data_IF_474522281787
#
_entry.id   IF_474522281787
#
_cell.length_a   1.000
_cell.length_b   1.000
_cell.length_c   1.000
_cell.angle_alpha   90.00
_cell.angle_beta   90.00
_cell.angle_gamma   90.00
#
_symmetry.space_group_name_H-M   'P 1'
#
loop_
_entity.id
_entity.type
_entity.pdbx_description
1 polymer ?
#
# COMPACT_ATOMS: atom_id res chain seq x y z
N UNK A 1 -11.49 13.11 4.80
CA UNK A 1 -11.28 11.77 3.49
C UNK A 1 -9.88 11.59 3.59
N UNK A 2 -9.14 11.18 4.42
CA UNK A 2 -7.82 10.10 4.70
C UNK A 2 -8.04 8.90 4.08
N UNK A 3 -9.10 8.22 4.31
CA UNK A 3 -9.45 6.89 3.56
C UNK A 3 -9.14 7.18 1.91
N UNK A 4 -9.12 8.14 1.20
CA UNK A 4 -9.03 7.94 -0.38
C UNK A 4 -7.98 7.55 -1.21
N UNK A 5 -6.66 7.82 0.12
CA UNK A 5 -5.63 7.60 -0.54
C UNK A 5 -4.82 6.03 -0.54
N UNK A 6 -5.30 5.30 -0.32
CA UNK A 6 -4.84 3.55 0.08
C UNK A 6 -6.09 3.00 -1.01
N UNK A 7 -6.24 3.56 -2.37
CA UNK A 7 -6.17 2.30 -3.48
C UNK A 7 -5.29 1.09 -3.84
N UNK A 8 -4.91 0.54 -2.80
CA UNK A 8 -3.91 -0.67 -2.73
C UNK A 8 -4.69 -1.53 -2.22
N UNK A 9 -4.80 -3.24 -2.91
CA UNK A 9 -5.51 -3.70 -2.18
C UNK A 9 -4.28 -4.90 -1.54
N UNK A 10 -4.50 -5.42 -0.50
CA UNK A 10 -3.79 -6.54 0.12
C UNK A 10 -4.49 -7.74 -0.43
N UNK A 11 -4.20 -8.90 -1.01
CA UNK A 11 -4.31 -10.15 -0.98
C UNK A 11 -4.18 -10.50 0.23
N UNK A 12 -5.06 -11.81 1.34
CA UNK A 12 -5.34 -12.58 2.33
C UNK A 12 -5.72 -14.12 1.68
N UNK A 13 -5.49 -14.89 2.69
CA UNK A 13 -5.70 -15.92 2.97
C UNK A 13 -5.92 -16.43 3.82
N UNK A 14 -7.46 -17.27 4.26
CA UNK A 14 -7.57 -17.50 5.69
C UNK A 14 -8.17 -19.21 5.32
N UNK A 15 -7.68 -20.37 6.50
CA UNK A 15 -8.63 -21.35 6.29
C UNK A 15 -10.17 -21.44 6.08
N UNK A 16 -10.64 -20.72 7.18
CA UNK A 16 -11.79 -20.90 6.97
C UNK A 16 -12.58 -19.61 5.45
N UNK A 17 -11.96 -18.90 5.04
CA UNK A 17 -12.62 -18.23 3.88
C UNK A 17 -11.93 -18.05 2.25
N UNK A 18 -10.42 -18.98 2.48
CA UNK A 18 -9.84 -18.69 1.43
C UNK A 18 -9.24 -18.10 0.81
N UNK A 19 -8.90 -17.79 -0.09
CA UNK A 19 -8.62 -15.98 -0.37
C UNK A 19 -9.24 -14.74 -1.09
N UNK A 20 -9.27 -13.69 -0.95
CA UNK A 20 -9.92 -12.32 -0.96
C UNK A 20 -8.88 -11.54 -0.67
N UNK A 21 -9.53 -10.39 -1.60
CA UNK A 21 -8.77 -9.15 -1.57
C UNK A 21 -9.26 -8.07 -0.88
N UNK A 22 -8.96 -7.18 -0.09
CA UNK A 22 -9.52 -5.90 0.32
C UNK A 22 -8.61 -4.70 0.14
N UNK A 23 -9.17 -3.56 0.23
CA UNK A 23 -9.00 -2.27 0.22
C UNK A 23 -7.46 -2.23 1.41
N UNK A 24 -6.16 -1.46 1.23
CA UNK A 24 -5.35 -1.52 2.08
C UNK A 24 -6.24 -0.31 3.11
N UNK A 25 -6.52 -0.57 4.19
CA UNK A 25 -6.59 0.37 5.31
C UNK A 25 -4.93 0.57 6.69
N UNK A 26 -4.85 1.62 6.61
CA UNK A 26 -4.01 2.11 7.52
C UNK A 26 -4.39 1.12 8.55
N UNK A 27 -3.11 0.75 9.05
CA UNK A 27 -3.51 -0.69 10.36
C UNK A 27 -2.92 0.14 11.42
N UNK A 28 -1.95 1.39 11.39
CA UNK A 28 -1.63 2.16 13.01
C UNK A 28 -2.74 3.72 13.24
N UNK A 29 -2.78 4.34 14.15
CA UNK A 29 -3.34 5.01 14.32
C UNK A 29 -2.47 6.07 15.23
N UNK A 30 -2.42 7.20 15.18
CA UNK A 30 -1.93 8.44 16.12
C UNK A 30 -3.26 8.80 17.52
N UNK A 31 -3.43 8.43 18.25
CA UNK A 31 -4.18 8.70 19.29
C UNK A 31 -4.14 9.93 20.31
N UNK A 32 -4.53 10.66 20.21
CA UNK A 32 -4.83 11.87 21.62
C UNK A 32 -5.43 11.82 22.70
N UNK A 33 -5.80 12.39 23.48
CA UNK A 33 -7.39 12.91 24.29
C UNK A 33 -8.19 12.92 23.55
N UNK A 34 -8.08 14.09 22.48
CA UNK A 34 -9.15 14.76 21.73
C UNK A 34 -9.59 13.65 19.98
N UNK A 35 -8.20 13.17 19.56
CA UNK A 35 -8.02 13.60 18.28
C UNK A 35 -7.69 12.02 17.87
N UNK A 36 -7.85 11.63 16.71
CA UNK A 36 -7.33 10.03 16.17
C UNK A 36 -7.21 10.59 14.93
N UNK A 37 -6.04 10.33 14.50
CA UNK A 37 -4.82 10.12 13.20
C UNK A 37 -4.64 9.21 12.56
N UNK A 38 -5.33 8.82 11.62
CA UNK A 38 -5.08 7.90 10.59
C UNK A 38 -3.52 7.83 10.12
N UNK A 39 -2.65 6.97 10.47
CA UNK A 39 -1.30 6.81 9.82
C UNK A 39 -1.11 5.91 8.86
N UNK A 40 -1.51 6.58 7.31
CA UNK A 40 -0.87 5.98 6.20
C UNK A 40 0.00 5.79 5.84
N UNK A 41 1.12 5.82 6.07
CA UNK A 41 2.61 5.30 6.05
C UNK A 41 3.51 5.40 6.98
N UNK A 42 4.28 4.17 6.64
CA UNK A 42 5.75 3.90 7.76
C UNK A 42 7.04 3.99 7.09
N UNK A 43 7.73 4.24 7.24
CA UNK A 43 8.74 5.10 7.41
C UNK A 43 9.31 4.62 5.76
N UNK A 44 8.38 5.89 4.74
CA UNK A 44 8.79 6.05 4.00
C UNK A 44 8.62 7.55 3.37
N UNK A 45 8.79 7.91 2.06
CA UNK A 45 8.72 9.62 1.35
C UNK A 45 7.33 10.31 1.74
N UNK A 46 7.04 11.16 2.50
CA UNK A 46 6.08 11.78 3.13
C UNK A 46 4.96 12.10 1.58
N UNK A 47 3.73 11.42 1.39
CA UNK A 47 2.97 12.03 0.15
C UNK A 47 2.24 13.20 0.09
N UNK A 48 1.33 13.58 -0.19
CA UNK A 48 0.49 14.20 -0.23
C UNK A 48 -0.90 14.03 0.20
N UNK A 49 -1.57 14.83 0.88
CA UNK A 49 -2.65 14.78 1.94
C UNK A 49 -2.88 13.39 2.68
N UNK A 50 -1.76 12.90 3.49
CA UNK A 50 -0.95 11.66 4.61
C UNK A 50 -0.39 12.37 5.71
N UNK A 51 -0.36 10.97 6.45
CA UNK A 51 0.33 11.13 7.08
C UNK A 51 1.31 9.79 8.06
N UNK A 52 2.78 10.45 7.80
CA UNK A 52 3.66 9.14 7.95
C UNK A 52 4.35 9.55 9.20
N UNK A 53 4.71 7.91 9.84
CA UNK A 53 5.12 8.07 11.23
C UNK A 53 6.98 7.51 9.89
N UNK A 54 7.63 8.27 11.06
CA UNK A 54 8.87 7.87 10.61
C UNK A 54 9.44 7.37 11.89
N UNK A 55 10.40 6.03 12.18
CA UNK A 55 11.30 5.72 13.59
C UNK A 55 12.81 6.24 12.75
N UNK A 56 13.40 5.86 13.80
CA UNK A 56 14.78 5.92 14.13
C UNK A 56 15.43 4.06 12.73
N UNK A 57 14.35 3.41 12.71
CA UNK A 57 15.06 2.73 11.39
C UNK A 57 14.92 3.52 9.88
N UNK A 58 14.38 4.93 9.88
CA UNK A 58 14.11 5.24 8.65
C UNK A 58 15.45 6.01 8.05
N UNK A 59 16.06 6.20 9.60
CA UNK A 59 17.56 7.06 9.47
C UNK A 59 17.98 7.45 10.34
N UNK A 60 18.77 9.30 10.49
CA UNK A 60 18.87 10.44 11.63
C UNK A 60 17.74 11.38 11.48
N UNK A 61 16.90 11.57 10.40
CA UNK A 61 15.69 12.61 10.21
C UNK A 61 15.20 11.98 8.79
N UNK A 62 13.75 12.59 8.49
CA UNK A 62 12.84 12.81 8.01
C UNK A 62 12.73 13.21 6.28
N UNK A 63 14.04 13.83 6.01
CA UNK A 63 14.40 13.63 4.69
C UNK A 63 13.54 15.13 3.95
N UNK A 64 12.27 15.09 4.84
CA UNK A 64 11.09 15.87 3.86
C UNK A 64 11.09 17.40 3.72
N UNK A 65 10.28 17.88 2.96
CA UNK A 65 9.97 19.54 2.43
C UNK A 65 9.47 20.63 3.86
N UNK A 66 9.83 21.42 3.04
CA UNK A 66 8.52 22.97 4.08
C UNK A 66 7.13 22.63 3.97
N UNK A 67 6.65 21.42 2.98
CA UNK A 67 4.98 21.95 2.54
C UNK A 67 4.40 21.33 3.67
N UNK A 68 4.70 20.35 4.38
CA UNK A 68 3.75 20.10 5.21
C UNK A 68 4.63 20.41 6.73
N UNK A 69 3.67 19.76 7.99
CA UNK A 69 4.17 19.57 9.31
C UNK A 69 4.42 18.73 10.07
N UNK A 70 5.67 18.72 10.87
CA UNK A 70 5.86 17.33 11.82
C UNK A 70 5.62 18.10 13.08
N UNK A 71 5.50 16.63 14.21
CA UNK A 71 6.08 16.66 15.46
C UNK A 71 6.84 15.40 15.60
N UNK A 72 7.80 16.38 16.63
CA UNK A 72 8.72 15.24 16.74
C UNK A 72 8.11 14.29 18.72
N UNK A 73 7.74 13.25 18.84
CA UNK A 73 6.81 12.60 19.80
C UNK A 73 8.23 11.46 20.66
N UNK A 74 8.18 12.09 22.22
CA UNK A 74 9.44 10.90 22.81
C UNK A 74 8.92 11.14 23.75
N UNK A 75 8.68 9.76 24.43
CA UNK A 75 8.42 9.35 25.88
C UNK A 75 6.43 9.77 25.86
N UNK A 76 6.18 9.16 24.60
CA UNK A 76 4.53 9.41 24.68
C UNK A 76 4.20 10.62 24.69
N UNK A 77 4.60 11.99 24.17
CA UNK A 77 4.35 13.36 24.19
C UNK A 77 5.24 13.75 22.93
N UNK A 78 4.07 15.02 22.54
CA UNK A 78 4.69 15.79 21.53
C UNK A 78 5.78 16.84 22.36
N UNK A 79 7.41 16.53 21.86
CA UNK A 79 8.63 17.44 22.62
C UNK A 79 8.25 18.51 21.61
N UNK A 80 8.42 18.40 20.01
CA UNK A 80 8.75 19.74 18.88
C UNK A 80 7.81 19.83 17.84
N UNK A 81 7.57 20.76 17.28
CA UNK A 81 7.18 20.89 16.30
C UNK A 81 7.50 21.53 15.48
N UNK A 82 7.63 21.52 13.67
CA UNK A 82 8.47 22.01 12.68
C UNK A 82 7.77 21.60 11.05
N UNK A 83 8.01 22.40 10.23
CA UNK A 83 7.66 22.25 9.05
C UNK A 83 7.90 21.09 7.93
N UNK A 84 8.96 20.39 8.33
CA UNK A 84 9.70 19.81 7.84
C UNK A 84 11.17 19.36 8.19
N UNK A 85 12.01 18.24 7.85
CA UNK A 85 13.42 17.41 7.91
C UNK A 85 13.61 17.42 9.48
N UNK A 86 12.56 17.32 10.21
CA UNK A 86 12.86 16.57 11.51
C UNK A 86 14.07 15.88 11.71
N UNK A 87 14.86 15.71 12.99
CA UNK A 87 15.97 15.04 13.40
C UNK A 87 14.59 13.83 13.91
N UNK A 88 15.24 12.31 13.79
CA UNK A 88 14.90 11.42 14.74
C UNK A 88 16.05 10.93 15.55
N UNK A 89 15.64 11.27 17.02
CA UNK A 89 16.41 10.10 17.53
C UNK A 89 16.25 9.31 18.13
N UNK A 90 16.84 8.62 19.12
CA UNK A 90 16.75 7.49 19.39
C UNK A 90 15.48 7.57 20.83
N UNK A 91 14.98 6.38 20.77
CA UNK A 91 13.14 6.12 21.56
C UNK A 91 12.20 7.69 20.61
N UNK A 92 12.59 8.21 19.87
CA UNK A 92 11.77 9.31 19.17
C UNK A 92 11.02 8.65 17.53
N UNK A 93 10.09 9.50 17.66
CA UNK A 93 9.72 9.42 16.37
C UNK A 93 8.90 10.54 15.83
N UNK A 94 8.55 10.23 14.43
CA UNK A 94 7.98 11.66 14.17
C UNK A 94 6.96 11.66 13.25
N UNK A 95 5.81 12.45 13.40
CA UNK A 95 4.78 12.26 12.88
C UNK A 95 4.85 13.56 11.35
N UNK A 96 4.88 13.22 10.28
CA UNK A 96 5.26 14.15 9.46
C UNK A 96 3.33 14.27 8.39
N UNK A 97 2.93 14.96 8.69
CA UNK A 97 1.17 15.53 7.68
C UNK A 97 1.87 16.73 6.88
N UNK A 98 0.77 16.03 5.60
CA UNK A 98 0.43 16.98 3.92
C UNK A 98 -0.92 17.21 3.90
N UNK A 99 -1.35 18.45 3.68
CA UNK A 99 -2.66 19.06 3.29
C UNK A 99 -3.73 18.74 4.72
N UNK A 100 -4.64 18.02 5.03
CA UNK A 100 -5.65 17.92 6.33
C UNK A 100 -4.66 17.28 7.64
N UNK A 101 -3.62 16.11 7.33
CA UNK A 101 -2.62 15.75 8.46
C UNK A 101 -1.96 17.00 9.25
N UNK A 102 -1.45 17.67 8.14
CA UNK A 102 0.18 18.90 8.72
C UNK A 102 -1.14 20.15 9.35
N UNK A 103 -2.37 20.72 8.88
CA UNK A 103 -3.42 21.42 9.61
C UNK A 103 -3.78 20.86 11.19
N UNK A 104 -3.61 19.85 11.01
CA UNK A 104 -4.52 18.96 12.54
C UNK A 104 -3.01 18.68 13.29
N UNK A 105 -1.68 18.35 12.66
CA UNK A 105 -0.33 18.28 13.80
C UNK A 105 -0.46 19.85 13.89
N UNK A 106 -0.21 20.83 13.23
CA UNK A 106 -0.14 21.80 13.32
C UNK A 106 -0.42 22.60 15.26
N UNK A 107 -1.81 22.24 15.21
CA UNK A 107 -2.88 22.53 16.13
C UNK A 107 -1.82 21.39 17.89
N UNK A 108 -1.59 20.26 17.86
CA UNK A 108 -0.69 20.10 18.52
C UNK A 108 0.26 20.66 19.65
N UNK A 109 0.49 20.98 21.08
CA UNK A 109 1.27 21.48 21.36
C UNK A 109 2.02 20.67 22.30
N UNK A 110 3.49 21.52 22.22
CA UNK A 110 4.51 20.55 23.19
C UNK A 110 4.02 20.19 24.70
N UNK A 111 4.10 18.68 25.10
CA UNK A 111 3.68 18.18 26.11
C UNK A 111 2.68 17.58 25.61
N UNK A 112 1.65 17.64 24.86
CA UNK A 112 0.58 16.81 24.43
C UNK A 112 0.55 15.31 24.53
N UNK A 113 -0.18 14.45 25.00
CA UNK A 113 0.06 13.27 25.18
C UNK A 113 -0.38 12.09 23.99
N UNK A 114 0.71 11.44 23.18
CA UNK A 114 -0.10 11.17 22.12
C UNK A 114 0.66 9.58 22.05
N UNK A 115 -0.43 8.46 21.78
CA UNK A 115 0.27 6.77 21.42
C UNK A 115 -0.22 6.85 20.15
N UNK A 116 0.71 5.63 19.86
CA UNK A 116 0.65 4.95 18.05
C UNK A 116 -0.52 3.82 18.86
N UNK A 117 -0.91 3.12 18.36
CA UNK A 117 -1.72 2.04 18.21
C UNK A 117 -2.46 1.52 17.47
N UNK A 118 -2.33 0.07 17.26
CA UNK A 118 -3.04 -0.55 16.29
C UNK A 118 -4.96 -0.01 16.22
N UNK A 119 -5.23 -0.15 14.87
CA UNK A 119 -6.62 0.39 15.02
C UNK A 119 -7.80 -0.78 15.25
N UNK A 120 -8.50 -0.72 16.09
CA UNK A 120 -8.90 -1.58 17.34
C UNK A 120 -9.69 -3.17 16.15
N UNK A 121 -10.38 -1.94 15.15
CA UNK A 121 -11.68 -2.57 14.04
C UNK A 121 -10.74 -3.55 12.85
N UNK A 122 -9.30 -3.22 12.87
CA UNK A 122 -8.57 -4.17 12.19
C UNK A 122 -7.73 -5.30 12.73
N UNK A 123 -7.50 -4.92 14.14
CA UNK A 123 -6.67 -6.12 14.94
C UNK A 123 -7.59 -7.89 14.50
N UNK A 124 -8.68 -7.81 14.73
CA UNK A 124 -8.95 -9.06 14.69
C UNK A 124 -9.08 -10.03 13.33
N UNK A 125 -8.36 -9.45 12.46
CA UNK A 125 -7.91 -9.70 10.80
C UNK A 125 -6.56 -10.82 11.46
N UNK A 126 -5.62 -10.08 12.35
CA UNK A 126 -4.72 -11.12 12.65
C UNK A 126 -4.10 -11.84 13.70
N UNK A 127 -4.71 -13.09 13.77
CA UNK A 127 -5.25 -14.01 15.14
C UNK A 127 -5.12 -15.11 14.51
N UNK A 128 -5.73 -15.09 13.41
CA UNK A 128 -5.56 -16.96 12.33
C UNK A 128 -5.05 -17.24 11.59
N UNK A 129 -3.95 -17.89 11.88
CA UNK A 129 -3.38 -18.61 10.88
C UNK A 129 -3.58 -18.19 9.28
N UNK A 130 -3.49 -17.09 8.81
CA UNK A 130 -3.42 -16.96 7.70
C UNK A 130 -2.51 -15.86 6.82
N UNK A 131 -1.91 -15.80 5.29
CA UNK A 131 -0.85 -15.17 4.57
C UNK A 131 -1.46 -13.76 4.33
N UNK A 132 -0.66 -12.93 3.87
CA UNK A 132 -1.11 -11.62 3.64
C UNK A 132 -0.20 -10.82 2.85
N UNK A 133 -0.51 -10.84 1.77
CA UNK A 133 0.77 -10.04 0.60
C UNK A 133 0.24 -8.67 0.25
N UNK A 134 1.03 -7.57 0.31
CA UNK A 134 0.63 -6.37 -0.47
C UNK A 134 0.71 -6.18 -1.63
N UNK A 135 -0.68 -6.10 -2.78
CA UNK A 135 -0.69 -5.73 -3.77
C UNK A 135 -0.93 -4.18 -4.14
N UNK A 136 -0.49 -4.01 -5.60
CA UNK A 136 -0.47 -2.19 -5.98
C UNK A 136 -1.84 -1.78 -5.70
N UNK A 137 -1.93 -1.00 -6.91
CA UNK A 137 -3.74 -0.51 -7.09
C UNK A 137 -4.33 -1.39 -6.89
N UNK A 138 -5.76 -1.42 -6.40
CA UNK A 138 -6.92 -2.17 -6.92
C UNK A 138 -7.53 -1.59 -8.27
N UNK A 139 -7.91 -2.36 -9.08
CA UNK A 139 -8.59 -2.10 -10.02
C UNK A 139 -10.23 -2.54 -10.44
N UNK A 140 -10.55 -3.93 -9.63
CA UNK A 140 -11.84 -4.10 -9.56
C UNK A 140 -12.07 -4.32 -7.73
N UNK A 141 -13.13 -4.04 -7.63
CA UNK A 141 -13.76 -4.02 -6.42
C UNK A 141 -15.62 -4.68 -6.39
N UNK A 142 -15.77 -5.50 -5.96
CA UNK A 142 -17.16 -5.83 -6.09
C UNK A 142 -17.82 -5.97 -7.93
N UNK A 143 -16.17 -6.67 -8.34
CA UNK A 143 -16.67 -6.67 -10.01
C UNK A 143 -16.95 -5.15 -10.77
N UNK A 144 -16.81 -4.38 -10.06
CA UNK A 144 -16.53 -2.63 -10.58
C UNK A 144 -15.02 -2.25 -10.78
N UNK A 145 -14.81 -1.38 -11.86
CA UNK A 145 -13.60 -0.81 -12.15
C UNK A 145 -13.14 0.26 -11.15
N UNK A 146 -12.36 0.42 -10.71
CA UNK A 146 -11.30 1.09 -9.67
C UNK A 146 -10.06 2.06 -9.71
N UNK A 147 -9.28 1.02 -10.66
CA UNK A 147 -8.48 1.48 -10.97
C UNK A 147 -8.35 2.93 -11.40
N UNK A 148 -6.62 4.01 -11.33
CA UNK A 148 -6.76 5.23 -11.97
C UNK A 148 -6.58 4.84 -13.51
N UNK A 149 -7.27 6.19 -14.13
CA UNK A 149 -6.99 6.13 -15.27
C UNK A 149 -5.29 6.09 -15.94
N UNK A 150 -5.21 5.02 -16.17
CA UNK A 150 -3.24 4.91 -17.21
C UNK A 150 -3.99 5.23 -18.30
N UNK A 151 -3.34 6.06 -19.40
CA UNK A 151 -3.47 5.70 -20.87
C UNK A 151 -2.26 4.88 -21.40
N UNK A 152 -1.40 4.43 -20.74
CA UNK A 152 -0.18 4.16 -21.19
C UNK A 152 -0.38 1.93 -21.53
N UNK A 153 -0.24 1.74 -22.15
CA UNK A 153 -0.19 0.03 -22.29
C UNK A 153 1.60 -0.17 -21.50
N UNK A 154 1.56 -0.91 -20.56
CA UNK A 154 2.88 -1.52 -20.14
C UNK A 154 2.27 -3.06 -19.95
N UNK A 155 3.60 -3.71 -19.75
CA UNK A 155 3.85 -4.80 -19.02
C UNK A 155 3.13 -4.69 -17.71
N UNK A 156 2.47 -5.68 -17.22
CA UNK A 156 1.55 -5.84 -16.40
C UNK A 156 1.30 -6.94 -15.60
N UNK A 157 1.70 -7.40 -14.29
CA UNK A 157 0.96 -8.17 -13.46
C UNK A 157 -0.34 -8.03 -12.56
N UNK A 158 -1.54 -8.89 -12.45
CA UNK A 158 -2.48 -8.44 -11.54
C UNK A 158 -2.73 -10.27 -10.89
N UNK A 159 -3.56 -9.73 -9.93
CA UNK A 159 -3.60 -10.65 -8.40
C UNK A 159 -5.34 -10.12 -8.65
N UNK A 160 -5.87 -11.48 -8.54
CA UNK A 160 -7.96 -11.23 -8.24
C UNK A 160 -7.95 -12.00 -7.60
N UNK A 161 -9.28 -12.48 -6.58
CA UNK A 161 -10.40 -13.04 -6.10
C UNK A 161 -11.25 -13.58 -6.85
N UNK A 162 -12.26 -14.55 -6.91
CA UNK A 162 -13.77 -15.10 -8.02
C UNK A 162 -14.73 -15.15 -6.31
N UNK A 163 -16.05 -15.27 -6.40
CA UNK A 163 -16.63 -15.05 -5.73
C UNK A 163 -16.56 -16.48 -5.08
N UNK A 164 -16.23 -17.39 -5.45
CA UNK A 164 -15.94 -18.84 -4.70
C UNK A 164 -14.04 -18.35 -4.14
N UNK A 165 -13.83 -17.83 -3.61
CA UNK A 165 -12.17 -16.98 -3.17
C UNK A 165 -11.13 -17.89 -3.74
N UNK A 166 -11.66 -18.23 -5.27
CA UNK A 166 -10.18 -19.18 -5.77
C UNK A 166 -9.28 -17.64 -6.64
N UNK A 167 -7.95 -17.46 -5.97
CA UNK A 167 -6.79 -16.85 -7.19
C UNK A 167 -6.91 -17.04 -8.45
N UNK A 168 -6.89 -15.99 -8.58
CA UNK A 168 -6.20 -15.55 -10.29
C UNK A 168 -5.11 -14.65 -10.52
N UNK A 169 -3.92 -15.29 -10.99
CA UNK A 169 -2.88 -14.44 -11.21
C UNK A 169 -2.74 -14.12 -13.14
N UNK A 170 -2.84 -12.96 -12.98
CA UNK A 170 -2.51 -12.47 -14.71
C UNK A 170 -1.32 -11.84 -15.08
N UNK A 171 -0.92 -12.40 -16.06
CA UNK A 171 0.30 -11.39 -16.54
C UNK A 171 0.20 -11.06 -17.91
N UNK A 172 0.63 -10.02 -18.60
CA UNK A 172 0.62 -9.65 -19.61
C UNK A 172 1.96 -8.53 -19.85
N UNK A 173 2.50 -9.53 -21.38
CA UNK A 173 3.91 -8.91 -21.38
C UNK A 173 3.48 -7.33 -23.01
N UNK A 174 4.42 -6.67 -22.98
CA UNK A 174 5.19 -6.00 -24.04
C UNK A 174 5.81 -6.58 -24.57
N UNK A 175 5.89 -6.89 -25.43
CA UNK A 175 6.96 -8.00 -26.10
C UNK A 175 7.00 -7.36 -27.55
N UNK A 176 6.63 -6.18 -28.48
CA UNK A 176 6.88 -5.46 -29.28
C UNK A 176 5.99 -5.99 -30.01
N UNK A 177 5.74 -6.26 -31.51
CA UNK A 177 4.96 -6.58 -32.00
C UNK A 177 4.02 -7.86 -31.98
N UNK A 178 4.29 -8.76 -30.92
CA UNK A 178 3.68 -9.70 -30.02
C UNK A 178 2.36 -9.38 -28.99
N UNK A 179 2.91 -8.24 -28.27
CA UNK A 179 2.02 -7.81 -27.32
C UNK A 179 2.36 -6.61 -27.46
N UNK A 180 1.68 -5.33 -27.14
CA UNK A 180 1.07 -4.41 -27.04
C UNK A 180 1.51 -3.86 -25.59
N UNK A 181 1.19 -4.71 -24.26
CA UNK A 181 0.90 -4.35 -23.06
C UNK A 181 -0.91 -4.42 -22.94
N UNK A 182 -1.27 -3.58 -21.66
CA UNK A 182 -2.50 -3.73 -21.11
C UNK A 182 -2.45 -1.85 -20.90
N UNK A 183 -3.66 -1.28 -20.47
CA UNK A 183 -3.86 -0.53 -19.83
C UNK A 183 -4.28 -1.17 -18.29
N UNK A 184 -4.55 -0.70 -17.20
CA UNK A 184 -5.11 -0.98 -15.97
C UNK A 184 -6.41 -1.32 -16.31
N UNK A 185 -7.16 -0.75 -17.32
CA UNK A 185 -8.73 -0.95 -17.35
C UNK A 185 -8.91 -2.29 -18.06
N UNK A 186 -8.22 -2.24 -19.11
CA UNK A 186 -7.94 -3.53 -20.21
C UNK A 186 -7.82 -4.62 -19.68
N UNK A 187 -7.08 -4.51 -18.48
CA UNK A 187 -6.28 -5.69 -17.40
C UNK A 187 -7.39 -6.13 -16.21
N UNK A 188 -7.97 -4.88 -16.01
CA UNK A 188 -9.17 -5.31 -14.86
C UNK A 188 -10.33 -6.31 -16.04
N UNK A 189 -10.64 -5.74 -17.07
CA UNK A 189 -11.60 -6.28 -17.91
C UNK A 189 -11.42 -7.65 -18.26
N UNK A 190 -10.05 -7.87 -18.42
CA UNK A 190 -9.44 -9.52 -18.60
C UNK A 190 -9.85 -10.50 -17.65
N UNK A 191 -9.56 -9.81 -16.09
CA UNK A 191 -9.24 -10.21 -14.92
C UNK A 191 -11.13 -11.08 -14.65
N UNK A 192 -12.04 -9.82 -15.18
CA UNK A 192 -13.53 -9.81 -14.63
C UNK A 192 -13.75 -10.86 -15.48
N UNK A 193 -13.28 -11.20 -16.83
CA UNK A 193 -13.62 -12.17 -17.81
C UNK A 193 -13.32 -13.67 -17.48
N UNK A 194 -12.22 -13.53 -16.48
CA UNK A 194 -12.20 -14.52 -15.74
C UNK A 194 -12.80 -14.95 -14.54
N UNK A 195 -13.91 -14.41 -14.27
CA UNK A 195 -14.84 -14.40 -13.04
C UNK A 195 -14.29 -13.50 -11.62
N UNK A 196 -13.14 -12.55 -11.78
CA UNK A 196 -12.53 -11.84 -10.69
C UNK A 196 -13.67 -11.09 -10.53
N UNK A 197 -13.88 -10.61 -9.14
CA UNK A 197 -14.43 -9.47 -8.46
C UNK A 197 -13.44 -8.92 -7.58
N UNK A 198 -12.49 -8.85 -7.09
CA UNK A 198 -11.82 -8.20 -6.50
C UNK A 198 -10.63 -8.41 -6.86
N UNK A 199 -9.83 -7.49 -7.29
CA UNK A 199 -8.30 -7.48 -8.33
C UNK A 199 -7.75 -6.25 -8.08
N UNK A 200 -6.07 -6.59 -8.35
CA UNK A 200 -5.34 -5.55 -7.80
C UNK A 200 -4.05 -5.90 -8.68
N UNK A 201 -3.27 -4.65 -9.11
CA UNK A 201 -2.47 -4.79 -9.82
C UNK A 201 -1.16 -5.15 -9.23
N UNK A 202 -0.23 -5.98 -9.17
CA UNK A 202 0.99 -6.32 -8.36
C UNK A 202 2.21 -5.43 -8.91
N UNK A 203 2.61 -5.26 -10.17
CA UNK A 203 3.27 -4.56 -10.78
C UNK A 203 3.40 -3.97 -12.65
N UNK A 204 3.84 -3.03 -12.55
CA UNK A 204 4.03 -2.40 -14.50
C UNK A 204 5.54 -2.09 -14.64
N UNK A 205 6.29 -2.67 -14.18
CA UNK A 205 7.74 -2.29 -14.41
C UNK A 205 8.28 -2.07 -15.76
N UNK A 206 7.87 -2.93 -16.59
CA UNK A 206 8.32 -3.52 -18.12
C UNK A 206 8.16 -4.69 -18.20
N UNK A 207 8.19 -5.25 -17.60
CA UNK A 207 8.48 -6.91 -18.05
C UNK A 207 8.01 -7.83 -16.82
N UNK A 208 7.24 -8.95 -17.20
CA UNK A 208 6.47 -9.89 -16.76
C UNK A 208 7.15 -11.26 -16.47
N UNK A 209 6.91 -12.38 -15.78
CA UNK A 209 7.72 -13.53 -15.61
C UNK A 209 6.56 -14.08 -14.59
N UNK A 210 6.02 -15.48 -15.41
CA UNK A 210 5.11 -15.94 -15.04
C UNK A 210 5.60 -17.64 -14.67
N UNK A 211 6.30 -18.38 -13.51
CA UNK A 211 6.39 -19.54 -13.24
C UNK A 211 5.52 -20.12 -12.36
N UNK A 212 5.24 -21.63 -12.55
CA UNK A 212 4.25 -22.65 -11.90
C UNK A 212 4.89 -23.88 -11.63
N UNK A 213 4.69 -24.75 -10.47
CA UNK A 213 5.40 -25.61 -10.38
C UNK A 213 6.74 -25.56 -11.12
N UNK A 214 8.07 -24.92 -10.90
CA UNK A 214 9.28 -24.65 -11.42
C UNK A 214 9.38 -24.16 -12.74
N UNK A 215 8.12 -24.13 -13.15
CA UNK A 215 8.55 -24.22 -15.67
C UNK A 215 7.95 -22.96 -15.52
N UNK A 216 8.21 -22.26 -16.31
CA UNK A 216 8.07 -20.68 -17.05
C UNK A 216 7.01 -20.79 -17.98
N UNK A 217 5.57 -20.58 -17.42
CA UNK A 217 4.78 -20.48 -18.27
C UNK A 217 4.81 -18.96 -19.04
N UNK A 218 5.26 -18.25 -18.52
CA UNK A 218 5.63 -17.04 -19.10
C UNK A 218 7.20 -16.43 -18.81
N UNK A 219 8.34 -16.16 -19.46
CA UNK A 219 9.32 -15.17 -19.13
C UNK A 219 9.68 -14.49 -20.46
N UNK A 220 9.74 -13.23 -19.50
CA UNK A 220 9.69 -12.03 -20.01
C UNK A 220 11.07 -12.02 -21.41
N UNK A 221 11.01 -11.31 -22.10
CA UNK A 221 11.89 -10.74 -23.55
C UNK A 221 12.15 -8.94 -23.28
N UNK A 222 13.54 -8.44 -22.89
CA UNK A 222 14.20 -9.43 -22.78
C UNK A 222 14.39 -9.49 -21.53
N UNK A 223 15.06 -10.52 -20.66
CA UNK A 223 15.34 -11.01 -19.37
C UNK A 223 15.50 -9.83 -18.40
N UNK A 224 14.27 -9.31 -17.50
CA UNK A 224 15.05 -8.19 -16.46
C UNK A 224 16.39 -8.54 -15.55
N UNK A 225 16.48 -7.84 -14.96
CA UNK A 225 17.96 -7.90 -14.01
C UNK A 225 17.39 -7.78 -12.72
N UNK A 226 16.58 -7.59 -12.59
CA UNK A 226 15.79 -7.19 -11.33
C UNK A 226 14.34 -7.45 -11.13
N UNK A 227 14.08 -7.82 -10.11
CA UNK A 227 12.03 -7.92 -9.52
C UNK A 227 11.67 -7.33 -8.81
N UNK A 228 10.55 -6.63 -8.54
CA UNK A 228 10.17 -5.89 -7.64
C UNK A 228 9.34 -6.77 -6.73
N UNK A 229 8.21 -7.48 -7.52
CA UNK A 229 7.63 -8.10 -6.48
C UNK A 229 7.89 -9.57 -6.77
N UNK A 230 8.13 -10.74 -5.92
CA UNK A 230 8.04 -11.94 -6.20
C UNK A 230 6.62 -12.76 -5.63
N UNK A 231 5.84 -13.42 -6.49
CA UNK A 231 4.64 -13.86 -5.48
C UNK A 231 5.10 -15.64 -5.65
N UNK A 232 4.97 -16.37 -4.71
CA UNK A 232 4.81 -17.67 -4.08
C UNK A 232 3.92 -18.22 -3.72
N UNK A 233 3.24 -19.04 -4.43
CA UNK A 233 2.05 -20.07 -4.11
C UNK A 233 2.34 -21.31 -4.24
N UNK A 234 2.18 -21.61 -2.92
CA UNK A 234 2.47 -23.16 -2.51
C UNK A 234 1.52 -23.83 -2.61
#
# INVERSE_FOLDING_TARGET
DLERISNRGTLRYTPNRGYFIEEKRPLLQAKTQKDTFLITSVNTGRKENALTLYTSAYGPSTKTNDFGYEVTVANGKVVSGQKGNSKIGDNQYVLSGHGESRDALRKLKVGTPITIQNRPELAQVSTTGGAALQAGTMVLKNGNYVGADGTHNKARSFIGTTKDHNLVVLTVDKAGLQSVGVTQQEGAKLLSKLGVVDGAELSNQGSVDLVVNDTYVHKATPNPTTYEDIVIIK
#
